data_IF_007961696796
#
_entry.id   IF_007961696796
#
_cell.length_a   1.000
_cell.length_b   1.000
_cell.length_c   1.000
_cell.angle_alpha   90.00
_cell.angle_beta   90.00
_cell.angle_gamma   90.00
#
_symmetry.space_group_name_H-M   'P 1'
#
loop_
_entity.id
_entity.type
_entity.pdbx_description
1 polymer ?
#
# COMPACT_ATOMS: atom_id res chain seq x y z
N UNK A 1 -18.46 8.70 22.43
CA UNK A 1 -18.12 7.31 22.51
C UNK A 1 -17.71 6.42 21.19
N UNK A 2 -16.82 5.95 20.97
CA UNK A 2 -16.41 5.72 19.46
C UNK A 2 -17.24 4.39 19.33
N UNK A 3 -18.39 4.33 18.31
CA UNK A 3 -18.69 2.93 18.16
C UNK A 3 -18.18 2.30 17.54
N UNK A 4 -17.22 1.17 17.51
CA UNK A 4 -16.22 0.11 17.17
C UNK A 4 -17.18 -0.29 16.08
N UNK A 5 -17.26 -0.18 15.13
CA UNK A 5 -18.01 -0.82 14.14
C UNK A 5 -17.73 -2.24 14.22
N UNK A 6 -18.96 -2.88 14.25
CA UNK A 6 -18.06 -4.61 14.46
C UNK A 6 -17.92 -5.39 12.96
N UNK A 7 -18.23 -4.77 12.45
CA UNK A 7 -17.63 -5.14 10.70
C UNK A 7 -16.11 -4.86 10.39
N UNK A 8 -15.57 -3.60 11.47
CA UNK A 8 -13.87 -3.10 11.56
C UNK A 8 -13.42 -4.24 12.25
N UNK A 9 -14.15 -4.94 13.13
CA UNK A 9 -13.50 -6.00 14.29
C UNK A 9 -13.52 -7.47 13.67
N UNK A 10 -13.99 -7.87 12.51
CA UNK A 10 -14.05 -8.97 12.04
C UNK A 10 -13.29 -8.68 11.10
N UNK A 11 -13.04 -7.34 10.08
CA UNK A 11 -11.97 -7.11 8.78
C UNK A 11 -10.48 -7.54 9.84
N UNK A 12 -10.37 -6.81 10.91
CA UNK A 12 -9.29 -7.00 11.56
C UNK A 12 -8.91 -8.42 12.08
N UNK A 13 -9.59 -9.27 12.29
CA UNK A 13 -9.43 -10.41 12.49
C UNK A 13 -9.27 -11.21 11.25
N UNK A 14 -9.63 -11.20 9.93
CA UNK A 14 -9.59 -11.74 9.35
C UNK A 14 -7.89 -10.97 8.91
N UNK A 15 -7.42 -10.45 8.41
CA UNK A 15 -6.44 -9.70 8.71
C UNK A 15 -5.18 -10.06 9.55
N UNK A 16 -5.37 -10.41 10.66
CA UNK A 16 -4.45 -10.73 11.79
C UNK A 16 -4.00 -12.15 11.12
N UNK A 17 -5.39 -13.06 11.04
CA UNK A 17 -5.30 -14.25 10.59
C UNK A 17 -4.19 -14.64 9.57
N UNK A 18 -4.16 -13.40 8.70
CA UNK A 18 -3.52 -13.56 7.08
C UNK A 18 -1.99 -13.33 7.37
N UNK A 19 -1.74 -12.21 8.20
CA UNK A 19 -0.67 -11.49 8.21
C UNK A 19 0.00 -11.72 9.41
N UNK A 20 -0.58 -11.82 10.60
CA UNK A 20 0.13 -12.34 11.72
C UNK A 20 -0.44 -10.59 12.49
N UNK A 21 0.46 -10.32 13.57
CA UNK A 21 0.63 -9.28 14.58
C UNK A 21 1.84 -8.35 13.91
N UNK A 22 1.42 -7.15 14.23
CA UNK A 22 2.77 -6.50 13.86
C UNK A 22 3.77 -6.70 14.82
N UNK A 23 5.24 -6.92 14.53
CA UNK A 23 6.12 -6.59 15.24
C UNK A 23 6.32 -5.65 16.48
N UNK A 24 6.82 -5.74 17.39
CA UNK A 24 6.82 -4.49 18.53
C UNK A 24 7.89 -3.22 17.81
N UNK A 25 7.44 -2.42 18.34
CA UNK A 25 7.72 -1.25 17.99
C UNK A 25 9.20 -0.80 18.26
N UNK A 26 10.16 -0.55 17.17
CA UNK A 26 11.82 -0.21 16.96
C UNK A 26 11.69 1.15 17.79
N UNK A 27 12.72 1.06 18.96
CA UNK A 27 12.58 2.58 20.12
C UNK A 27 13.51 3.18 18.89
N UNK A 28 13.62 4.67 19.46
CA UNK A 28 13.30 5.41 18.46
C UNK A 28 15.35 5.52 18.48
N UNK A 29 15.66 5.56 19.37
CA UNK A 29 17.57 5.49 19.36
C UNK A 29 18.08 4.30 18.55
N UNK A 30 16.64 3.49 18.24
CA UNK A 30 17.29 2.13 17.31
C UNK A 30 16.83 2.80 15.42
N UNK A 31 15.74 3.63 15.40
CA UNK A 31 16.20 4.16 14.14
C UNK A 31 16.96 5.00 13.07
N UNK A 32 16.94 4.18 12.28
CA UNK A 32 17.65 5.23 11.23
C UNK A 32 16.99 6.47 10.49
N UNK A 33 17.93 7.41 10.36
CA UNK A 33 17.38 8.74 9.15
C UNK A 33 17.04 7.63 7.85
N UNK A 34 15.78 8.26 7.49
CA UNK A 34 15.48 7.42 6.11
C UNK A 34 16.48 8.17 4.97
N UNK A 35 16.96 7.19 3.79
CA UNK A 35 17.76 7.89 2.81
C UNK A 35 16.71 8.38 1.73
N UNK A 36 16.92 9.63 1.68
CA UNK A 36 15.78 9.72 0.25
C UNK A 36 15.99 8.73 -0.88
N UNK A 37 14.92 8.48 -1.06
CA UNK A 37 14.83 7.47 -2.38
C UNK A 37 15.57 8.14 -3.68
N UNK A 38 16.22 7.74 -4.08
CA UNK A 38 16.68 8.47 -5.33
C UNK A 38 15.38 7.97 -6.34
N UNK A 39 15.75 8.64 -7.41
CA UNK A 39 14.67 9.21 -8.38
C UNK A 39 14.38 7.45 -8.96
N UNK A 40 12.89 6.85 -8.61
CA UNK A 40 12.26 5.65 -8.83
C UNK A 40 12.43 5.68 -10.04
N UNK A 41 13.44 4.50 -10.63
CA UNK A 41 14.18 4.13 -12.17
C UNK A 41 14.81 5.17 -12.86
N UNK A 42 15.79 5.34 -13.26
CA UNK A 42 16.38 6.20 -14.65
C UNK A 42 15.03 6.23 -15.75
N UNK A 43 15.54 7.22 -16.20
CA UNK A 43 14.71 7.18 -17.83
C UNK A 43 13.22 6.83 -17.85
N UNK A 44 12.80 5.80 -17.09
CA UNK A 44 11.27 5.49 -17.14
C UNK A 44 10.30 6.13 -15.66
N UNK A 45 10.79 7.12 -14.97
CA UNK A 45 10.13 7.48 -14.02
C UNK A 45 9.72 9.09 -14.72
N UNK A 46 9.52 8.95 -15.52
CA UNK A 46 8.65 9.91 -16.20
C UNK A 46 7.29 9.46 -16.04
N UNK A 47 6.33 9.68 -15.89
CA UNK A 47 4.58 9.80 -16.18
C UNK A 47 4.34 10.02 -17.28
N UNK A 48 4.18 9.14 -17.81
CA UNK A 48 3.85 9.04 -19.25
C UNK A 48 2.19 8.55 -18.94
N UNK A 49 1.23 9.40 -19.31
CA UNK A 49 -0.13 9.65 -19.35
C UNK A 49 -1.19 8.57 -20.71
N UNK A 50 -0.16 9.10 -21.96
CA UNK A 50 -0.79 8.66 -22.50
C UNK A 50 0.08 6.83 -22.93
N UNK A 51 1.00 6.63 -21.88
CA UNK A 51 1.58 5.16 -22.41
C UNK A 51 1.16 4.41 -21.00
N UNK A 52 0.19 4.99 -19.95
CA UNK A 52 0.26 4.34 -18.76
C UNK A 52 -1.22 3.16 -19.49
N UNK A 53 -2.40 3.37 -20.29
CA UNK A 53 -3.21 2.80 -20.46
C UNK A 53 -2.75 1.56 -20.64
N UNK A 54 -1.56 0.88 -21.12
CA UNK A 54 -1.13 -0.36 -21.85
C UNK A 54 -0.92 -0.98 -20.64
N UNK A 55 -1.16 -0.76 -19.26
CA UNK A 55 -1.04 -1.68 -18.09
C UNK A 55 -2.12 -1.52 -17.52
N UNK A 56 -2.69 -1.02 -18.14
CA UNK A 56 -4.66 -1.03 -17.04
C UNK A 56 -5.61 -2.09 -17.59
N UNK A 57 -5.30 -3.14 -18.39
CA UNK A 57 -5.83 -4.10 -19.06
C UNK A 57 -6.87 -4.48 -18.27
N UNK A 58 -6.77 -4.84 -17.04
CA UNK A 58 -7.35 -5.62 -15.97
C UNK A 58 -8.31 -4.28 -15.29
N UNK A 59 -8.10 -3.05 -15.30
CA UNK A 59 -9.41 -2.41 -15.04
C UNK A 59 -10.04 -2.00 -16.18
N UNK A 60 -9.72 -1.89 -17.19
CA UNK A 60 -10.36 -1.31 -18.12
C UNK A 60 -11.72 -2.79 -18.09
N UNK A 61 -11.16 -3.77 -18.56
CA UNK A 61 -11.98 -5.07 -18.04
C UNK A 61 -13.11 -4.97 -17.04
N UNK A 62 -12.63 -4.36 -15.77
CA UNK A 62 -13.39 -4.19 -14.53
C UNK A 62 -14.44 -3.05 -14.72
N UNK A 63 -14.02 -2.04 -15.91
CA UNK A 63 -15.36 -1.00 -16.54
C UNK A 63 -16.30 -1.37 -17.39
N UNK A 64 -16.00 -2.50 -17.81
CA UNK A 64 -16.58 -2.85 -19.14
C UNK A 64 -16.60 -1.97 -20.07
N UNK A 65 -14.93 -1.58 -20.68
CA UNK A 65 -14.81 -0.34 -21.85
C UNK A 65 -14.41 -1.34 -22.90
#
# INVERSE_FOLDING_TARGET
MNTEDTGDAAAAAARHARFGRLPERIRFEEMTEGAEAGPSGGAHAAYDPEGAWKYYSCLALDLGL
#
